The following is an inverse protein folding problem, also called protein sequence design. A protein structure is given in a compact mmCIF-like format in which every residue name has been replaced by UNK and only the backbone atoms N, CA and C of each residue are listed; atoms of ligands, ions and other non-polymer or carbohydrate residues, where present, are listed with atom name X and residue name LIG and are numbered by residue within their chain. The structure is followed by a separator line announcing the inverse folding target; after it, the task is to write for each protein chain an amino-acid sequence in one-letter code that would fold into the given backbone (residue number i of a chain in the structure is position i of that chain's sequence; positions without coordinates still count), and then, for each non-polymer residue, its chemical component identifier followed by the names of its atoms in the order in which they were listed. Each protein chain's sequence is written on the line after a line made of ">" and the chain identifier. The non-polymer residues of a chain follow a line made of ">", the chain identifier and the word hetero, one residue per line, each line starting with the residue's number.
data_IF_407676848853
#
_entry.id   IF_407676848853
#
_cell.length_a   1.000
_cell.length_b   1.000
_cell.length_c   1.000
_cell.angle_alpha   90.00
_cell.angle_beta   90.00
_cell.angle_gamma   90.00
#
_symmetry.space_group_name_H-M   'P 1'
#
loop_
_entity.id
_entity.type
_entity.pdbx_description
1 polymer ?
#
# COMPACT_ATOMS: atom_id res chain seq x y z
N UNK A 1 27.27 33.33 53.18
CA UNK A 1 27.21 33.12 51.65
C UNK A 1 25.58 33.05 51.46
N UNK A 2 24.86 34.08 50.80
CA UNK A 2 23.69 33.83 50.22
C UNK A 2 23.96 33.56 49.09
N UNK A 3 23.22 32.53 48.39
CA UNK A 3 23.12 31.59 47.74
C UNK A 3 22.42 32.93 46.23
N UNK A 4 23.16 33.44 45.46
CA UNK A 4 22.49 34.12 44.15
C UNK A 4 21.45 33.54 43.94
N UNK A 5 20.34 33.46 43.87
CA UNK A 5 18.98 32.78 42.96
C UNK A 5 19.48 33.45 41.65
N UNK A 6 19.66 33.00 40.61
CA UNK A 6 20.03 33.52 39.90
C UNK A 6 18.53 33.69 38.68
N UNK A 7 17.79 34.56 38.74
CA UNK A 7 16.58 34.89 38.27
C UNK A 7 16.71 34.97 36.97
N UNK A 8 16.92 33.92 36.24
CA UNK A 8 17.52 33.74 34.83
C UNK A 8 16.42 33.00 34.43
N UNK A 9 15.18 33.64 33.31
CA UNK A 9 14.23 33.36 32.49
C UNK A 9 14.68 31.95 31.87
N UNK A 10 14.02 30.91 32.44
CA UNK A 10 13.89 29.31 32.23
C UNK A 10 13.76 29.61 30.02
N UNK A 11 14.68 29.30 29.67
CA UNK A 11 14.48 29.71 28.18
C UNK A 11 13.55 28.18 27.48
N UNK A 12 12.57 28.08 27.20
CA UNK A 12 11.58 27.10 26.95
C UNK A 12 11.83 26.85 25.22
N UNK A 13 11.86 25.34 25.77
CA UNK A 13 12.18 25.05 23.80
C UNK A 13 10.89 24.05 23.26
N UNK A 14 10.15 25.09 22.43
CA UNK A 14 9.03 24.33 21.51
C UNK A 14 9.75 23.62 20.77
N UNK A 15 9.10 22.14 20.57
CA UNK A 15 9.53 21.03 19.52
C UNK A 15 8.24 20.71 18.57
N UNK A 16 8.35 20.04 17.45
CA UNK A 16 7.60 19.22 17.16
C UNK A 16 6.85 18.32 18.10
N UNK A 17 5.28 18.39 17.69
CA UNK A 17 4.72 17.68 18.92
C UNK A 17 3.51 16.80 17.81
N UNK A 18 4.14 15.90 17.88
CA UNK A 18 3.39 14.17 17.21
C UNK A 18 2.35 14.07 17.61
N UNK A 19 2.12 13.87 19.26
CA UNK A 19 0.66 13.98 19.47
C UNK A 19 0.02 14.79 19.35
N UNK A 20 0.14 16.28 19.42
CA UNK A 20 -0.89 17.50 18.50
C UNK A 20 -0.95 17.20 17.12
N UNK A 21 -0.20 16.50 16.55
CA UNK A 21 -0.72 16.54 15.03
C UNK A 21 -1.15 15.32 15.13
N UNK A 22 -1.11 14.36 15.33
CA UNK A 22 -2.03 13.37 14.85
C UNK A 22 -3.17 12.94 15.89
N UNK A 23 -3.35 13.50 17.56
CA UNK A 23 -4.16 13.21 18.44
C UNK A 23 -5.36 14.91 18.35
N UNK A 24 -4.49 15.70 18.10
CA UNK A 24 -4.99 16.74 17.02
C UNK A 24 -6.18 17.25 18.40
N UNK A 25 -7.26 16.91 17.97
CA UNK A 25 -8.73 17.33 19.53
C UNK A 25 -8.32 16.71 20.37
N UNK A 26 -8.04 15.73 20.44
CA UNK A 26 -7.62 15.10 21.98
C UNK A 26 -6.46 15.62 22.77
N UNK A 27 -5.75 15.54 22.04
CA UNK A 27 -4.29 16.57 22.94
C UNK A 27 -4.69 17.97 22.83
N UNK A 28 -5.46 18.49 22.23
CA UNK A 28 -5.91 19.85 22.57
C UNK A 28 -6.95 19.84 24.14
N UNK A 29 -7.48 19.16 23.97
CA UNK A 29 -8.62 18.81 25.69
C UNK A 29 -7.79 18.70 26.74
N UNK A 30 -6.50 18.09 25.85
CA UNK A 30 -6.16 17.33 27.63
C UNK A 30 -5.23 18.13 27.92
N UNK A 31 -4.39 19.20 27.06
CA UNK A 31 -3.66 20.20 27.06
C UNK A 31 -3.96 21.71 27.46
N UNK A 32 -5.57 22.09 27.04
CA UNK A 32 -6.12 23.07 27.63
C UNK A 32 -5.78 24.15 26.20
N UNK A 33 -6.29 23.67 25.14
CA UNK A 33 -5.85 24.14 23.52
C UNK A 33 -7.00 24.06 22.91
N UNK A 34 -7.79 24.69 22.89
CA UNK A 34 -9.29 24.75 22.62
C UNK A 34 -9.04 25.06 20.45
N UNK A 35 -7.79 25.74 20.41
CA UNK A 35 -7.96 25.93 18.69
C UNK A 35 -7.89 24.56 18.29
N UNK A 36 -7.40 23.56 19.04
CA UNK A 36 -7.35 21.72 18.48
C UNK A 36 -8.16 21.67 18.12
N UNK A 37 -10.18 21.38 18.49
CA UNK A 37 -11.05 21.74 18.24
C UNK A 37 -11.42 22.28 16.47
N UNK A 38 -10.82 22.87 15.53
CA UNK A 38 -10.91 23.36 14.45
C UNK A 38 -10.57 22.12 13.48
N UNK A 39 -9.94 21.12 13.84
CA UNK A 39 -9.19 20.12 13.34
C UNK A 39 -10.62 19.10 13.36
N UNK A 40 -11.80 19.49 13.42
CA UNK A 40 -13.43 18.59 13.34
C UNK A 40 -14.06 19.58 11.98
N UNK A 41 -13.76 20.50 11.68
CA UNK A 41 -13.88 21.13 10.48
C UNK A 41 -13.61 20.94 9.35
N UNK A 42 -13.76 20.44 8.49
CA UNK A 42 -14.01 20.04 6.98
C UNK A 42 -12.88 21.08 6.09
N UNK A 43 -12.33 20.75 5.78
CA UNK A 43 -11.13 21.20 5.15
C UNK A 43 -9.97 21.85 6.04
N UNK A 44 -10.69 22.48 7.05
CA UNK A 44 -9.53 23.23 8.31
C UNK A 44 -8.63 21.65 8.99
N UNK A 45 -9.22 20.87 8.74
CA UNK A 45 -8.89 19.70 9.60
C UNK A 45 -7.66 18.93 8.81
N UNK A 46 -7.19 19.40 7.49
CA UNK A 46 -5.78 19.19 6.65
C UNK A 46 -4.71 19.92 7.10
N UNK A 47 -5.35 21.14 7.53
CA UNK A 47 -3.83 21.85 7.70
C UNK A 47 -3.80 22.17 9.23
N UNK A 48 -4.65 22.07 10.03
CA UNK A 48 -4.67 22.72 11.63
C UNK A 48 -3.74 21.62 12.08
N UNK A 49 -3.54 19.91 11.86
CA UNK A 49 -3.03 19.24 12.20
C UNK A 49 -1.59 19.82 12.38
N UNK A 50 -1.22 20.41 11.21
CA UNK A 50 0.27 20.88 10.97
C UNK A 50 0.55 22.48 11.76
N UNK A 51 -0.50 22.94 12.14
CA UNK A 51 0.21 23.84 12.63
C UNK A 51 -0.08 23.38 14.59
N UNK A 52 -0.40 22.80 14.92
CA UNK A 52 -0.65 22.04 16.41
C UNK A 52 0.80 21.19 15.80
N UNK A 53 1.19 20.77 15.61
CA UNK A 53 2.56 19.87 15.55
C UNK A 53 3.58 20.92 15.77
N UNK A 54 3.61 21.92 15.29
CA UNK A 54 5.12 23.10 15.08
C UNK A 54 4.16 24.07 16.75
N UNK A 55 3.13 24.19 16.72
CA UNK A 55 2.61 25.35 17.97
C UNK A 55 2.10 24.88 19.26
N UNK A 56 1.79 23.22 19.05
CA UNK A 56 1.05 22.59 20.17
C UNK A 56 1.75 23.10 21.58
N UNK A 57 2.98 22.94 21.76
CA UNK A 57 3.72 22.60 23.00
C UNK A 57 4.15 24.49 23.39
N UNK A 58 3.93 25.06 22.92
CA UNK A 58 3.70 26.98 22.77
C UNK A 58 2.60 26.91 23.24
N UNK A 59 1.09 26.83 22.62
CA UNK A 59 -0.18 26.53 23.49
C UNK A 59 -0.75 26.17 24.52
N UNK A 60 -0.24 24.26 24.51
CA UNK A 60 -0.10 23.72 25.77
C UNK A 60 0.36 25.04 26.74
N UNK A 61 1.27 25.37 26.51
CA UNK A 61 2.35 26.04 28.02
C UNK A 61 1.57 27.29 28.27
N UNK A 62 1.38 27.87 26.79
CA UNK A 62 0.30 29.30 27.49
C UNK A 62 -1.04 29.05 27.89
N UNK A 63 -2.01 27.98 27.69
CA UNK A 63 -3.09 28.28 27.65
C UNK A 63 -3.44 27.10 28.91
N UNK A 64 -2.82 26.33 29.71
CA UNK A 64 -2.65 25.59 31.11
C UNK A 64 -1.67 25.87 32.16
N UNK A 65 -2.37 25.83 33.32
CA UNK A 65 -1.92 25.91 34.29
C UNK A 65 -0.50 24.89 34.55
N UNK A 66 0.34 24.56 34.44
CA UNK A 66 1.75 23.67 34.91
C UNK A 66 1.93 23.93 36.33
N UNK A 67 1.99 23.21 37.38
CA UNK A 67 2.85 22.86 38.16
C UNK A 67 4.30 23.08 38.09
N UNK A 68 5.02 22.79 37.28
CA UNK A 68 6.60 22.79 37.42
C UNK A 68 6.64 23.06 35.78
N UNK A 69 7.72 23.39 35.24
CA UNK A 69 8.09 23.19 33.57
C UNK A 69 8.82 21.91 33.57
N UNK A 70 9.14 20.86 34.74
CA UNK A 70 9.91 19.67 34.02
C UNK A 70 8.52 18.66 33.95
N UNK A 71 7.10 19.23 34.64
CA UNK A 71 5.83 18.33 34.63
C UNK A 71 5.52 18.80 33.44
N UNK A 72 5.48 19.50 32.72
CA UNK A 72 5.10 19.82 31.34
C UNK A 72 5.89 19.04 30.00
N UNK A 73 7.22 19.49 30.64
CA UNK A 73 7.84 18.73 29.60
C UNK A 73 7.75 17.18 29.32
N UNK A 74 7.69 16.36 30.82
CA UNK A 74 6.88 15.05 30.97
C UNK A 74 6.20 14.86 30.16
N UNK A 75 5.07 15.87 30.44
CA UNK A 75 3.78 15.43 29.41
C UNK A 75 4.08 15.63 27.83
N UNK A 76 4.45 16.59 27.94
CA UNK A 76 4.74 16.73 26.08
C UNK A 76 5.56 15.32 25.38
N UNK A 77 6.38 15.34 26.01
CA UNK A 77 7.11 14.24 26.13
C UNK A 77 6.37 12.61 25.27
N UNK A 78 5.85 12.44 26.25
CA UNK A 78 4.67 11.21 26.43
C UNK A 78 3.88 11.73 24.91
N UNK A 79 2.66 12.32 24.96
CA UNK A 79 2.35 12.79 23.90
C UNK A 79 3.01 12.59 22.15
N UNK A 80 4.56 13.21 22.39
CA UNK A 80 4.81 13.42 21.26
C UNK A 80 5.52 11.70 20.84
N UNK A 81 6.30 11.51 21.70
CA UNK A 81 6.55 10.01 21.57
C UNK A 81 5.00 8.72 21.58
N UNK A 82 4.06 8.77 21.96
CA UNK A 82 3.41 8.44 21.22
C UNK A 82 2.46 8.46 19.71
N UNK A 83 2.44 9.82 19.90
CA UNK A 83 2.28 9.90 18.48
C UNK A 83 3.66 9.75 17.22
N UNK A 84 4.09 10.05 17.46
CA UNK A 84 5.65 9.36 16.39
C UNK A 84 5.79 7.92 16.41
N UNK A 85 5.19 6.85 17.34
CA UNK A 85 5.34 5.82 17.14
C UNK A 85 4.06 5.08 16.74
N UNK A 86 3.14 5.82 16.94
CA UNK A 86 1.35 5.52 16.00
C UNK A 86 1.87 5.76 14.24
N UNK A 87 3.03 7.04 13.94
CA UNK A 87 3.04 7.30 12.77
C UNK A 87 4.07 6.38 12.00
N UNK A 88 4.95 5.55 12.69
CA UNK A 88 6.24 4.54 12.26
C UNK A 88 5.16 3.46 12.29
N UNK A 89 4.46 3.18 13.00
CA UNK A 89 3.43 1.96 12.93
C UNK A 89 2.28 2.16 11.75
N UNK A 90 1.92 3.20 11.31
CA UNK A 90 0.97 3.77 10.01
C UNK A 90 1.63 3.54 8.92
N UNK A 91 3.13 4.11 8.77
CA UNK A 91 3.98 4.48 7.53
C UNK A 91 4.62 2.48 7.28
N UNK A 92 4.83 2.18 8.70
CA UNK A 92 4.86 0.45 7.92
C UNK A 92 4.31 -0.53 7.77
N UNK A 93 2.88 -0.06 8.07
CA UNK A 93 1.57 -1.17 7.76
C UNK A 93 1.59 -0.63 6.53
N UNK A 94 1.05 1.09 6.44
CA UNK A 94 0.86 1.44 4.90
C UNK A 94 1.52 0.98 3.78
N UNK A 95 3.21 0.68 4.03
CA UNK A 95 3.97 -0.14 2.79
C UNK A 95 3.54 -1.29 2.37
N UNK A 96 3.40 -2.05 3.84
CA UNK A 96 3.28 -3.69 3.51
C UNK A 96 1.90 -3.79 2.49
N UNK A 97 0.58 -2.75 2.97
CA UNK A 97 -0.50 -2.90 2.54
C UNK A 97 -0.31 -2.82 0.69
N UNK A 98 0.31 -1.72 0.55
CA UNK A 98 0.81 -0.59 -0.69
C UNK A 98 0.86 -2.06 -1.53
N UNK A 99 2.18 -2.88 -1.06
CA UNK A 99 3.32 -3.29 -1.71
C UNK A 99 2.51 -5.18 -2.02
N UNK A 100 1.10 -5.47 -1.16
CA UNK A 100 1.14 -6.23 -1.75
C UNK A 100 -0.46 -6.13 -2.41
N UNK A 101 -1.20 -4.62 -2.39
CA UNK A 101 -2.11 -4.45 -3.55
C UNK A 101 -1.49 -4.50 -4.95
N UNK A 102 -0.36 -3.98 -5.24
CA UNK A 102 1.19 -4.03 -6.32
C UNK A 102 0.75 -5.53 -6.99
N UNK A 103 1.22 -6.60 -6.07
CA UNK A 103 0.84 -7.73 -6.68
C UNK A 103 0.00 -8.11 -7.01
N UNK A 104 -1.49 -7.70 -6.37
CA UNK A 104 -2.45 -8.32 -6.88
C UNK A 104 -3.05 -7.14 -8.17
N UNK A 105 -2.88 -6.29 -8.38
CA UNK A 105 -3.08 -5.51 -9.73
C UNK A 105 -2.22 -5.99 -10.93
N UNK A 106 -0.62 -5.82 -10.78
CA UNK A 106 0.09 -6.92 -11.68
C UNK A 106 -0.86 -8.25 -12.36
N UNK A 107 -1.27 -9.19 -11.17
CA UNK A 107 -1.48 -10.27 -11.73
C UNK A 107 -3.54 -10.39 -12.63
N UNK A 108 -4.14 -9.33 -11.60
CA UNK A 108 -5.17 -8.98 -12.85
C UNK A 108 -5.05 -8.56 -14.04
N UNK A 109 -3.95 -7.58 -14.23
CA UNK A 109 -3.45 -7.72 -16.09
C UNK A 109 -3.38 -9.09 -16.95
N UNK A 110 -2.74 -9.48 -16.26
CA UNK A 110 -2.20 -10.89 -17.15
C UNK A 110 -3.77 -11.42 -17.42
N UNK A 111 -4.29 -11.83 -16.33
CA UNK A 111 -5.47 -12.73 -16.31
C UNK A 111 -6.27 -12.19 -17.86
N UNK A 112 -6.75 -10.84 -17.28
CA UNK A 112 -7.48 -9.99 -18.24
C UNK A 112 -6.69 -10.20 -19.90
N UNK A 113 -5.65 -9.65 -20.11
CA UNK A 113 -4.75 -10.49 -21.00
C UNK A 113 -5.12 -12.32 -21.49
N UNK A 114 -5.39 -12.56 -20.51
CA UNK A 114 -5.50 -14.38 -21.04
C UNK A 114 -6.98 -14.58 -21.72
N UNK A 115 -7.77 -13.88 -21.16
CA UNK A 115 -8.60 -13.74 -21.11
C UNK A 115 -9.82 -13.59 -22.57
N UNK A 116 -8.77 -12.24 -22.71
CA UNK A 116 -8.95 -11.67 -23.66
C UNK A 116 -8.45 -12.71 -25.27
N UNK A 117 -7.39 -12.91 -25.23
CA UNK A 117 -6.97 -13.89 -26.40
C UNK A 117 -7.40 -15.54 -26.29
N UNK A 118 -7.78 -16.04 -25.28
CA UNK A 118 -8.73 -17.20 -25.11
C UNK A 118 -10.05 -16.90 -25.60
N UNK A 119 -10.94 -15.47 -25.78
CA UNK A 119 -11.98 -15.08 -25.84
C UNK A 119 -11.81 -14.90 -27.63
N UNK A 120 -10.50 -15.05 -28.19
CA UNK A 120 -10.74 -14.73 -29.98
C UNK A 120 -10.39 -16.34 -30.31
N UNK A 121 -10.44 -17.24 -29.75
CA UNK A 121 -10.33 -18.87 -30.19
C UNK A 121 -11.73 -19.13 -30.00
N UNK A 122 -12.08 -19.70 -31.24
CA UNK A 122 -13.31 -20.26 -31.25
C UNK A 122 -13.52 -21.51 -30.73
N UNK A 123 -12.52 -22.34 -30.16
CA UNK A 123 -12.25 -23.59 -29.25
C UNK A 123 -12.50 -22.78 -27.38
N UNK A 124 -11.57 -22.06 -27.42
CA UNK A 124 -11.84 -21.78 -26.20
C UNK A 124 -13.11 -21.11 -25.72
N UNK A 125 -13.41 -20.62 -26.51
CA UNK A 125 -15.04 -19.65 -26.04
C UNK A 125 -16.39 -20.50 -25.50
N UNK A 126 -16.06 -21.98 -26.29
CA UNK A 126 -16.98 -23.02 -26.11
C UNK A 126 -16.90 -23.73 -24.84
N UNK A 127 -15.51 -24.16 -24.56
CA UNK A 127 -15.13 -24.13 -23.15
C UNK A 127 -15.38 -23.61 -22.21
N UNK A 128 -14.89 -22.29 -22.09
CA UNK A 128 -14.55 -21.45 -21.11
C UNK A 128 -16.24 -20.84 -20.07
N UNK A 129 -17.29 -20.47 -20.95
CA UNK A 129 -18.36 -19.85 -20.83
C UNK A 129 -18.46 -19.27 -19.92
N UNK A 130 -18.09 -18.37 -19.76
CA UNK A 130 -17.44 -17.09 -19.01
C UNK A 130 -18.84 -16.72 -18.04
N UNK A 131 -18.78 -15.86 -17.01
CA UNK A 131 -17.82 -14.91 -15.93
C UNK A 131 -16.58 -16.02 -15.23
N UNK A 132 -15.21 -16.39 -15.34
CA UNK A 132 -14.39 -16.61 -14.26
C UNK A 132 -14.78 -15.24 -13.05
N UNK A 133 -14.74 -16.22 -11.87
CA UNK A 133 -14.87 -15.48 -10.71
C UNK A 133 -14.03 -14.89 -10.13
N UNK A 134 -12.70 -16.05 -10.53
CA UNK A 134 -11.48 -15.87 -8.98
C UNK A 134 -10.57 -17.00 -9.67
N UNK A 135 -9.23 -16.57 -9.38
CA UNK A 135 -8.01 -17.01 -10.05
C UNK A 135 -6.75 -17.26 -9.27
N UNK A 136 -6.17 -17.92 -9.20
CA UNK A 136 -4.74 -17.78 -8.27
C UNK A 136 -3.61 -18.40 -8.92
N UNK A 137 -2.52 -17.50 -8.86
CA UNK A 137 -0.93 -17.73 -9.64
C UNK A 137 -0.58 -18.80 -8.78
N UNK A 138 -0.57 -19.84 -9.41
CA UNK A 138 0.41 -20.78 -9.00
C UNK A 138 1.84 -20.62 -9.09
N UNK A 139 2.67 -20.44 -10.15
CA UNK A 139 3.57 -20.25 -10.25
C UNK A 139 3.84 -19.89 -11.26
N UNK A 140 5.71 -18.66 -11.38
CA UNK A 140 6.06 -17.81 -12.35
C UNK A 140 7.25 -18.15 -12.49
N UNK A 141 7.90 -18.08 -13.47
CA UNK A 141 9.77 -18.20 -13.48
C UNK A 141 10.14 -17.09 -14.79
N UNK A 142 11.27 -16.86 -14.59
CA UNK A 142 12.10 -16.04 -15.49
C UNK A 142 13.28 -16.17 -16.10
N UNK A 143 13.78 -17.08 -17.35
CA UNK A 143 14.74 -17.18 -18.23
C UNK A 143 14.88 -16.08 -18.57
N UNK A 144 16.38 -15.54 -17.86
CA UNK A 144 17.09 -14.41 -18.75
C UNK A 144 18.26 -14.84 -19.28
N UNK A 145 18.26 -15.16 -20.50
CA UNK A 145 19.18 -14.97 -21.69
C UNK A 145 20.22 -13.99 -21.98
N UNK A 146 21.42 -13.55 -22.52
CA UNK A 146 21.54 -12.18 -22.92
C UNK A 146 20.94 -11.67 -24.26
N UNK A 147 20.14 -12.40 -25.09
CA UNK A 147 19.40 -11.48 -26.29
C UNK A 147 17.97 -11.66 -25.79
N UNK A 148 17.29 -12.54 -24.51
CA UNK A 148 15.66 -12.43 -24.52
C UNK A 148 15.81 -12.89 -23.06
N UNK A 149 14.29 -12.04 -22.56
CA UNK A 149 13.63 -12.84 -21.01
C UNK A 149 12.52 -13.54 -21.79
N UNK A 150 12.54 -14.72 -21.32
CA UNK A 150 11.28 -15.71 -21.34
C UNK A 150 10.84 -15.67 -19.94
N UNK A 151 9.29 -15.68 -19.83
CA UNK A 151 8.86 -15.45 -18.68
C UNK A 151 7.64 -16.53 -18.45
N UNK A 152 7.56 -17.48 -17.85
CA UNK A 152 6.31 -18.72 -18.13
C UNK A 152 5.73 -18.62 -16.39
N UNK A 153 4.33 -18.76 -16.50
CA UNK A 153 3.39 -18.49 -15.63
C UNK A 153 2.51 -19.91 -15.75
N UNK A 154 2.04 -19.66 -14.67
CA UNK A 154 0.40 -20.76 -14.19
C UNK A 154 -0.04 -20.42 -13.33
N UNK A 155 -1.52 -20.42 -14.21
CA UNK A 155 -2.72 -19.74 -13.33
C UNK A 155 -3.67 -20.58 -13.42
N UNK A 156 -4.32 -20.82 -12.38
CA UNK A 156 -5.56 -21.61 -12.12
C UNK A 156 -6.54 -20.84 -11.93
N UNK A 157 -7.93 -20.68 -13.23
CA UNK A 157 -8.65 -20.42 -13.38
C UNK A 157 -10.20 -20.78 -12.67
N UNK A 158 -10.57 -20.09 -12.08
CA UNK A 158 -11.65 -20.86 -11.36
C UNK A 158 -13.53 -20.20 -11.35
N UNK A 159 -14.16 -20.87 -12.31
CA UNK A 159 -15.35 -20.63 -13.09
C UNK A 159 -16.56 -21.22 -11.79
N UNK A 160 -17.66 -21.13 -11.96
CA UNK A 160 -18.91 -21.99 -11.58
C UNK A 160 -19.07 -23.51 -11.61
N UNK A 161 -19.00 -23.46 -12.70
CA UNK A 161 -19.04 -24.63 -13.41
C UNK A 161 -17.78 -25.65 -13.82
N UNK A 162 -16.72 -25.30 -14.08
CA UNK A 162 -14.97 -25.62 -14.51
C UNK A 162 -13.89 -25.11 -13.72
N UNK A 163 -12.70 -26.01 -13.46
CA UNK A 163 -11.82 -25.24 -13.06
C UNK A 163 -10.78 -25.28 -14.31
N UNK A 164 -9.55 -24.26 -14.74
CA UNK A 164 -8.93 -24.55 -15.82
C UNK A 164 -7.42 -24.17 -15.20
N UNK A 165 -6.07 -24.73 -15.50
CA UNK A 165 -4.76 -24.40 -15.39
C UNK A 165 -4.61 -23.82 -16.72
N UNK A 166 -4.40 -22.17 -16.71
CA UNK A 166 -3.94 -21.10 -18.16
C UNK A 166 -2.30 -21.74 -17.77
N UNK A 167 -1.35 -22.18 -18.68
CA UNK A 167 0.33 -22.09 -18.67
C UNK A 167 0.50 -20.99 -20.06
N UNK A 168 1.14 -20.24 -19.61
CA UNK A 168 1.84 -18.70 -20.13
C UNK A 168 3.09 -18.85 -20.47
N UNK A 169 3.26 -18.73 -21.67
CA UNK A 169 5.32 -18.52 -22.47
C UNK A 169 5.07 -16.98 -22.84
N UNK A 170 5.27 -16.08 -22.78
CA UNK A 170 5.79 -14.77 -23.13
C UNK A 170 7.50 -14.81 -23.61
N UNK A 171 7.86 -14.09 -24.13
CA UNK A 171 9.31 -13.58 -24.77
C UNK A 171 9.32 -12.29 -24.75
N UNK A 172 10.24 -11.37 -24.28
CA UNK A 172 10.76 -9.83 -24.38
C UNK A 172 11.99 -10.20 -25.61
N UNK A 173 11.96 -9.22 -26.31
CA UNK A 173 12.51 -8.87 -27.65
C UNK A 173 12.84 -7.75 -28.01
N UNK A 174 13.84 -6.82 -27.98
CA UNK A 174 13.96 -5.34 -28.21
C UNK A 174 12.55 -4.30 -26.70
N UNK A 175 12.66 -5.10 -25.61
CA UNK A 175 12.41 -4.38 -24.25
C UNK A 175 10.29 -4.59 -24.76
N UNK A 176 9.72 -5.69 -25.75
CA UNK A 176 8.72 -5.47 -26.24
C UNK A 176 8.33 -7.15 -25.93
N UNK A 177 7.18 -7.43 -24.98
CA UNK A 177 6.64 -8.59 -25.13
C UNK A 177 5.88 -9.31 -26.09
N UNK A 178 6.48 -10.50 -26.31
CA UNK A 178 5.28 -11.31 -27.33
C UNK A 178 5.12 -12.61 -26.22
N UNK A 179 3.59 -12.32 -26.66
CA UNK A 179 3.04 -13.72 -25.83
C UNK A 179 3.53 -14.99 -27.05
N UNK A 180 4.41 -16.30 -26.55
CA UNK A 180 4.89 -17.18 -27.42
C UNK A 180 4.27 -18.54 -27.23
N UNK A 181 3.48 -18.78 -26.45
CA UNK A 181 2.19 -19.50 -26.11
C UNK A 181 1.61 -19.69 -25.16
N UNK A 182 0.06 -19.86 -25.40
CA UNK A 182 -1.14 -20.02 -24.10
C UNK A 182 -2.09 -21.12 -24.74
N UNK A 183 -1.78 -22.12 -23.30
CA UNK A 183 -2.42 -23.49 -23.29
C UNK A 183 -3.06 -23.16 -22.08
N UNK A 184 -4.58 -23.76 -21.98
CA UNK A 184 -5.41 -23.71 -20.70
C UNK A 184 -6.00 -25.32 -20.89
N UNK A 185 -5.30 -25.93 -19.17
CA UNK A 185 -6.03 -27.64 -19.25
C UNK A 185 -7.19 -27.28 -18.30
N UNK A 186 -8.49 -28.08 -18.58
CA UNK A 186 -9.72 -28.71 -18.00
C UNK A 186 -9.39 -29.39 -17.10
N UNK A 187 -10.07 -29.54 -16.00
CA UNK A 187 -10.28 -31.40 -15.31
C UNK A 187 -10.70 -32.14 -16.02
N UNK A 188 -12.12 -31.78 -17.14
CA UNK A 188 -11.80 -33.27 -17.83
C UNK A 188 -11.41 -33.65 -18.53
N UNK A 189 -9.74 -33.35 -18.73
CA UNK A 189 -8.95 -33.49 -20.02
C UNK A 189 -9.00 -32.68 -21.30
N UNK A 190 -9.77 -31.76 -21.27
CA UNK A 190 -10.10 -30.93 -22.55
C UNK A 190 -8.69 -29.84 -22.68
N UNK A 191 -8.21 -29.47 -23.99
CA UNK A 191 -6.88 -28.57 -23.85
C UNK A 191 -7.49 -27.29 -24.90
N UNK A 192 -7.82 -25.92 -24.25
CA UNK A 192 -7.94 -25.17 -25.28
C UNK A 192 -6.16 -24.63 -25.28
N UNK A 193 -5.96 -24.37 -27.09
CA UNK A 193 -5.09 -23.85 -27.12
C UNK A 193 -5.07 -22.60 -28.00
N UNK A 194 -5.23 -21.06 -27.78
CA UNK A 194 -5.42 -20.13 -28.97
C UNK A 194 -4.52 -19.87 -29.85
N UNK A 195 -3.49 -19.71 -29.35
CA UNK A 195 -1.72 -19.47 -29.90
C UNK A 195 -1.23 -20.45 -31.15
N UNK A 196 -1.72 -21.35 -30.96
CA UNK A 196 -1.43 -22.80 -31.80
C UNK A 196 -1.28 -22.19 -33.20
N UNK A 197 -1.65 -21.30 -34.02
CA UNK A 197 -1.73 -21.15 -35.26
C UNK A 197 -0.53 -20.04 -35.84
N UNK A 198 -0.04 -19.49 -35.33
CA UNK A 198 1.64 -19.18 -35.09
C UNK A 198 2.41 -19.38 -35.44
N UNK A 199 3.22 -20.28 -36.13
CA UNK A 199 4.36 -20.88 -36.50
C UNK A 199 4.96 -22.25 -35.69
N UNK A 200 4.24 -23.12 -35.93
CA UNK A 200 4.67 -24.46 -35.59
C UNK A 200 5.37 -25.50 -36.73
N UNK A 201 5.44 -24.63 -37.68
CA UNK A 201 6.20 -25.24 -39.01
C UNK A 201 7.45 -26.14 -38.06
N UNK A 202 7.95 -26.78 -37.65
CA UNK A 202 8.91 -27.66 -37.50
C UNK A 202 9.47 -28.16 -38.47
N UNK A 203 10.23 -27.61 -39.67
CA UNK A 203 11.52 -28.19 -40.74
C UNK A 203 12.21 -28.55 -39.44
#
# INVERSE_FOLDING_TARGET
>A
MSDVISDEPVKIEYKWNWGAFIFSWIWGLCNGVPLALLTLIPGVNFIMPFVLGFNGDKWAWENKEWASYDQFRAVQKKWSITGGVLIGFMVLFGTVIVSTLDVRIESDKLVDLILDEASKSQDCDKLFQLPVKDYRNYDSTYEINEDRIKASATIILMSDRVEGEAHVEAVQTNSVWHLESLRIFFDDGKVCDPISGVNGKRG
#
